data_IF_962556359376
#
_entry.id   IF_962556359376
#
_cell.length_a   1.000
_cell.length_b   1.000
_cell.length_c   1.000
_cell.angle_alpha   90.00
_cell.angle_beta   90.00
_cell.angle_gamma   90.00
#
_symmetry.space_group_name_H-M   'P 1'
#
loop_
_entity.id
_entity.type
_entity.pdbx_description
1 polymer ?
#
# COMPACT_ATOMS: atom_id res chain seq x y z
N UNK A 1 -22.96 32.22 15.25
CA UNK A 1 -23.10 30.75 16.04
C UNK A 1 -22.22 29.80 15.31
N UNK A 2 -20.77 29.50 15.36
CA UNK A 2 -20.39 28.62 14.97
C UNK A 2 -20.78 27.59 15.45
N UNK A 3 -21.65 26.21 15.27
CA UNK A 3 -22.33 24.65 15.27
C UNK A 3 -20.63 24.29 14.57
N UNK A 4 -19.86 24.02 15.58
CA UNK A 4 -18.79 22.79 15.48
C UNK A 4 -19.49 21.41 14.98
N UNK A 5 -19.22 21.25 13.85
CA UNK A 5 -19.65 20.00 13.22
C UNK A 5 -19.67 18.90 13.86
N UNK A 6 -20.20 18.06 14.38
CA UNK A 6 -20.19 16.97 15.35
C UNK A 6 -19.49 15.65 14.43
N UNK A 7 -18.32 15.39 14.16
CA UNK A 7 -17.55 14.98 13.16
C UNK A 7 -18.03 13.42 12.95
N UNK A 8 -18.81 12.20 11.78
CA UNK A 8 -19.26 10.90 12.58
C UNK A 8 -18.43 10.06 12.54
N UNK A 9 -17.88 9.89 13.60
CA UNK A 9 -16.29 8.70 13.85
C UNK A 9 -16.70 7.70 13.15
N UNK A 10 -18.11 6.92 13.21
CA UNK A 10 -18.75 5.89 12.49
C UNK A 10 -18.26 5.65 11.02
N UNK A 11 -18.40 7.21 10.38
CA UNK A 11 -18.63 7.38 9.09
C UNK A 11 -16.71 6.78 8.42
N UNK A 12 -15.64 7.25 9.43
CA UNK A 12 -14.80 7.66 9.01
C UNK A 12 -14.10 6.40 9.64
N UNK A 13 -14.69 5.41 10.61
CA UNK A 13 -14.39 4.33 11.10
C UNK A 13 -14.32 3.38 9.86
N UNK A 14 -16.15 3.19 8.91
CA UNK A 14 -15.86 2.66 8.25
C UNK A 14 -15.61 2.82 6.92
N UNK A 15 -15.36 4.55 6.53
CA UNK A 15 -14.12 4.24 5.37
C UNK A 15 -12.53 3.69 5.51
N UNK A 16 -12.26 3.97 6.96
CA UNK A 16 -11.03 3.20 7.13
C UNK A 16 -10.84 1.59 7.01
N UNK A 17 -11.83 0.95 7.41
CA UNK A 17 -12.48 -0.42 7.36
C UNK A 17 -12.16 -0.80 6.12
N UNK A 18 -13.26 -0.24 5.33
CA UNK A 18 -13.11 -0.53 3.83
C UNK A 18 -12.15 -0.80 3.19
N UNK A 19 -11.57 0.57 3.43
CA UNK A 19 -10.18 1.34 2.66
C UNK A 19 -9.44 0.45 2.90
N UNK A 20 -8.73 -0.55 3.79
CA UNK A 20 -8.04 -1.56 3.75
C UNK A 20 -8.73 -3.15 3.22
N UNK A 21 -10.02 -3.61 3.63
CA UNK A 21 -10.40 -4.45 3.54
C UNK A 21 -10.66 -5.32 1.98
N UNK A 22 -10.69 -4.38 1.16
CA UNK A 22 -10.66 -4.88 -0.44
C UNK A 22 -8.91 -4.77 -1.24
N UNK A 23 -8.03 -4.37 -0.47
CA UNK A 23 -6.69 -4.89 -0.77
C UNK A 23 -5.91 -6.16 -0.46
N UNK A 24 -7.24 -6.44 1.25
CA UNK A 24 -6.73 -8.00 1.53
C UNK A 24 -6.39 -8.65 0.43
N UNK A 25 -7.31 -9.43 0.12
CA UNK A 25 -7.18 -10.16 -0.92
C UNK A 25 -6.22 -10.29 -2.20
N UNK A 26 -5.77 -9.04 -2.88
CA UNK A 26 -5.07 -9.10 -3.64
C UNK A 26 -3.39 -8.44 -3.39
N UNK A 27 -3.37 -8.39 -2.01
CA UNK A 27 -2.24 -7.71 -1.52
C UNK A 27 -1.41 -8.14 -0.17
N UNK A 28 -2.51 -8.00 0.64
CA UNK A 28 -1.77 -8.30 1.97
C UNK A 28 -1.73 -9.98 2.70
N UNK A 29 -2.73 -10.85 1.83
CA UNK A 29 -2.27 -12.06 1.84
C UNK A 29 -1.27 -12.23 1.36
N UNK A 30 -0.78 -11.81 0.01
CA UNK A 30 0.71 -12.53 -0.97
C UNK A 30 1.92 -11.73 -0.34
N UNK A 31 1.37 -11.01 0.42
CA UNK A 31 2.58 -10.41 1.41
C UNK A 31 3.23 -10.82 2.64
N UNK A 32 2.13 -11.37 3.16
CA UNK A 32 2.04 -12.28 4.72
C UNK A 32 2.33 -13.37 4.44
N UNK A 33 1.87 -14.41 3.59
CA UNK A 33 1.95 -15.39 3.11
C UNK A 33 2.11 -15.68 1.72
N UNK A 34 4.08 -15.00 1.68
CA UNK A 34 4.41 -15.15 0.17
C UNK A 34 4.54 -16.65 0.23
N UNK A 35 5.74 -17.05 1.08
CA UNK A 35 6.02 -18.08 0.81
C UNK A 35 4.80 -19.45 0.55
N UNK A 36 4.20 -19.57 1.04
CA UNK A 36 3.18 -19.79 0.97
C UNK A 36 2.57 -20.14 -0.36
N UNK A 37 2.28 -18.95 -0.81
CA UNK A 37 1.16 -18.40 -2.00
C UNK A 37 2.43 -19.24 -3.31
N UNK A 38 3.45 -19.02 -3.30
CA UNK A 38 4.62 -19.46 -4.17
C UNK A 38 4.62 -20.78 -4.63
N UNK A 39 4.25 -21.54 -3.46
CA UNK A 39 4.39 -23.12 -2.68
C UNK A 39 2.85 -23.51 -3.92
N UNK A 40 2.09 -22.77 -2.66
CA UNK A 40 0.19 -23.52 -3.25
C UNK A 40 -0.32 -23.33 -4.86
N UNK A 41 -0.13 -22.07 -5.07
CA UNK A 41 -0.32 -21.85 -6.99
C UNK A 41 1.06 -22.47 -7.81
N UNK A 42 1.92 -22.88 -6.98
CA UNK A 42 3.40 -23.44 -8.12
C UNK A 42 3.66 -22.10 -9.10
N UNK A 43 4.14 -20.82 -8.11
CA UNK A 43 4.51 -19.74 -8.82
C UNK A 43 6.16 -19.51 -9.01
N UNK A 44 6.80 -18.79 -9.75
CA UNK A 44 7.86 -18.31 -9.53
C UNK A 44 7.60 -16.74 -9.20
N UNK A 45 8.71 -16.41 -8.39
CA UNK A 45 8.40 -14.65 -7.98
C UNK A 45 7.94 -14.05 -9.01
N UNK A 46 8.78 -13.91 -10.44
CA UNK A 46 8.27 -13.85 -11.79
C UNK A 46 6.74 -13.90 -12.01
N UNK A 47 6.39 -14.95 -11.88
CA UNK A 47 5.06 -15.01 -12.32
C UNK A 47 4.26 -13.75 -11.22
N UNK A 48 4.56 -14.22 -10.18
CA UNK A 48 3.87 -13.33 -8.62
C UNK A 48 3.87 -12.00 -9.52
N UNK A 49 5.26 -11.76 -9.86
CA UNK A 49 5.51 -10.01 -9.99
C UNK A 49 4.05 -9.40 -11.23
N UNK A 50 4.54 -10.77 -11.78
CA UNK A 50 3.32 -10.54 -13.42
C UNK A 50 1.62 -10.47 -12.96
N UNK A 51 1.50 -10.95 -12.05
CA UNK A 51 0.31 -10.65 -11.58
C UNK A 51 -0.25 -9.62 -11.17
N UNK A 52 1.17 -9.23 -10.17
CA UNK A 52 0.90 -7.64 -9.82
C UNK A 52 1.00 -6.46 -10.89
N UNK A 53 1.84 -6.79 -12.11
CA UNK A 53 1.84 -5.81 -13.35
C UNK A 53 0.60 -6.03 -13.84
N UNK A 54 -0.40 -6.97 -13.72
CA UNK A 54 -1.77 -6.83 -14.67
C UNK A 54 -2.63 -6.50 -13.87
N UNK A 55 -3.08 -6.29 -12.40
CA UNK A 55 -3.23 -5.38 -11.65
C UNK A 55 -3.05 -4.14 -12.20
N UNK A 56 -1.59 -3.53 -11.84
CA UNK A 56 -1.27 -2.41 -12.35
C UNK A 56 -1.47 -1.34 -13.19
N UNK A 57 -1.51 -2.43 -14.92
CA UNK A 57 -2.01 -1.69 -15.89
C UNK A 57 -3.38 -1.77 -15.89
N UNK A 58 -4.24 -1.99 -15.15
CA UNK A 58 -6.15 -2.41 -14.94
C UNK A 58 -6.27 -1.07 -13.97
N UNK A 59 -5.32 -1.36 -13.11
CA UNK A 59 -5.36 0.03 -12.06
C UNK A 59 -5.16 1.45 -13.01
N UNK A 60 -4.22 1.48 -13.47
CA UNK A 60 -3.93 2.71 -14.47
C UNK A 60 -4.50 2.83 -15.21
N UNK A 61 -5.26 2.16 -15.45
CA UNK A 61 -6.48 2.61 -16.75
C UNK A 61 -7.93 2.81 -15.96
N UNK A 62 -8.24 2.43 -14.77
CA UNK A 62 -9.26 2.49 -14.02
C UNK A 62 -9.39 3.99 -12.95
N UNK A 63 -8.12 4.47 -12.73
CA UNK A 63 -7.55 6.13 -12.09
C UNK A 63 -8.02 7.10 -13.51
N UNK A 64 -8.31 6.66 -14.05
CA UNK A 64 -8.23 7.90 -15.54
C UNK A 64 -9.78 7.68 -15.45
N UNK A 65 -10.57 7.11 -15.54
CA UNK A 65 -12.06 6.34 -15.58
C UNK A 65 -12.97 6.27 -14.25
N UNK A 66 -12.80 6.43 -13.17
CA UNK A 66 -12.92 6.14 -12.35
C UNK A 66 -13.84 7.13 -11.73
N UNK A 67 -13.01 8.29 -11.74
CA UNK A 67 -13.31 9.77 -11.23
C UNK A 67 -14.69 10.02 -11.50
N UNK A 68 -15.03 10.04 -12.98
CA UNK A 68 -16.55 10.46 -13.30
C UNK A 68 -17.90 9.59 -12.83
N UNK A 69 -17.55 8.47 -12.47
CA UNK A 69 -17.94 7.94 -11.69
C UNK A 69 -18.74 7.91 -10.41
N UNK A 70 -17.52 8.22 -9.71
CA UNK A 70 -17.56 8.60 -8.45
C UNK A 70 -18.14 10.12 -8.44
N UNK A 71 -18.61 10.60 -8.85
CA UNK A 71 -19.20 12.35 -9.00
C UNK A 71 -20.41 11.54 -9.38
N UNK A 72 -21.00 10.75 -9.98
CA UNK A 72 -22.28 10.35 -10.47
C UNK A 72 -22.95 9.19 -9.42
N UNK A 73 -22.79 8.36 -8.64
CA UNK A 73 -23.08 7.74 -7.34
C UNK A 73 -22.76 8.07 -6.35
N UNK A 74 -23.44 7.90 -5.12
CA UNK A 74 -23.20 7.84 -4.11
C UNK A 74 -21.96 6.96 -3.38
N UNK A 75 -20.94 7.59 -2.79
CA UNK A 75 -19.53 6.56 -2.17
C UNK A 75 -20.17 5.16 -1.48
N UNK A 76 -20.85 5.66 -1.03
CA UNK A 76 -21.51 3.91 -0.37
C UNK A 76 -22.04 2.59 -0.76
N UNK A 77 -22.51 3.48 -2.13
CA UNK A 77 -22.73 2.37 -3.34
C UNK A 77 -21.63 1.70 -4.03
N UNK A 78 -20.83 2.71 -4.37
CA UNK A 78 -19.52 2.14 -5.04
C UNK A 78 -19.07 1.07 -4.18
N UNK A 79 -18.53 2.02 -3.17
CA UNK A 79 -17.21 1.26 -2.08
C UNK A 79 -17.87 -0.31 -1.65
N UNK A 80 -19.46 -0.05 -1.45
CA UNK A 80 -19.84 -1.91 -0.97
C UNK A 80 -20.09 -2.53 -2.34
N UNK A 81 -20.39 -2.23 -3.73
CA UNK A 81 -20.19 -2.67 -4.75
C UNK A 81 -18.61 -3.20 -4.82
N UNK A 82 -17.85 -2.70 -4.49
CA UNK A 82 -16.13 -3.15 -4.22
C UNK A 82 -16.04 -4.07 -3.98
N UNK A 83 -16.30 -3.92 -2.94
CA UNK A 83 -15.90 -5.22 -1.75
C UNK A 83 -16.69 -6.17 -2.16
N UNK A 84 -17.85 -6.30 -2.07
CA UNK A 84 -18.28 -7.99 -3.04
C UNK A 84 -18.01 -7.87 -4.06
N UNK A 85 -17.85 -7.34 -5.09
CA UNK A 85 -17.05 -8.20 -6.17
C UNK A 85 -15.43 -8.36 -5.83
N UNK A 86 -14.79 -7.45 -5.27
CA UNK A 86 -13.28 -7.81 -4.66
C UNK A 86 -13.22 -9.41 -3.77
N UNK A 87 -14.52 -9.24 -3.08
CA UNK A 87 -14.75 -10.60 -2.30
C UNK A 87 -15.30 -12.02 -3.18
N UNK A 88 -16.15 -11.89 -4.14
CA UNK A 88 -16.04 -13.15 -5.36
C UNK A 88 -14.62 -13.14 -5.84
N UNK A 89 -13.86 -12.14 -6.01
CA UNK A 89 -12.73 -12.99 -6.36
C UNK A 89 -11.86 -13.81 -5.42
N UNK A 90 -12.25 -13.85 -4.12
CA UNK A 90 -11.72 -14.88 -3.43
C UNK A 90 -12.38 -16.01 -3.45
N UNK A 91 -13.51 -16.72 -3.63
CA UNK A 91 -13.99 -17.83 -4.63
C UNK A 91 -13.06 -18.62 -5.36
N UNK A 92 -12.48 -17.64 -6.49
CA UNK A 92 -11.78 -17.85 -7.55
C UNK A 92 -10.45 -18.25 -7.03
N UNK A 93 -9.73 -17.47 -6.21
CA UNK A 93 -8.73 -17.69 -5.18
C UNK A 93 -8.72 -18.70 -4.44
N UNK A 94 -9.26 -19.10 -3.75
CA UNK A 94 -9.83 -20.65 -2.69
C UNK A 94 -9.43 -22.17 -3.75
N UNK A 95 -9.93 -21.63 -5.47
CA UNK A 95 -10.30 -22.78 -6.35
C UNK A 95 -8.62 -23.25 -6.54
N UNK A 96 -7.78 -22.43 -5.98
CA UNK A 96 -6.41 -23.22 -6.73
C UNK A 96 -6.28 -22.56 -7.89
N UNK A 97 -6.27 -21.92 -8.57
CA UNK A 97 -6.69 -21.07 -9.92
C UNK A 97 -5.69 -21.70 -10.80
N UNK A 98 -4.95 -21.84 -11.98
CA UNK A 98 -4.10 -21.56 -12.62
C UNK A 98 -3.41 -20.53 -12.67
N UNK A 99 -2.37 -20.04 -13.54
CA UNK A 99 -1.54 -18.67 -13.22
C UNK A 99 -2.16 -17.92 -14.47
N UNK A 100 -2.26 -18.59 -14.99
CA UNK A 100 -3.30 -17.67 -16.70
C UNK A 100 -4.43 -17.46 -15.39
N UNK A 101 -5.24 -17.62 -15.34
CA UNK A 101 -7.10 -17.56 -14.16
C UNK A 101 -5.76 -16.71 -13.44
N UNK A 102 -5.45 -16.34 -12.51
CA UNK A 102 -4.56 -15.76 -11.38
C UNK A 102 -3.90 -14.25 -12.24
N UNK A 103 -3.22 -14.06 -13.38
CA UNK A 103 -3.49 -12.95 -14.23
C UNK A 103 -4.74 -12.21 -14.18
N UNK A 104 -5.46 -12.89 -14.49
CA UNK A 104 -7.32 -12.59 -14.98
C UNK A 104 -7.40 -11.72 -13.74
N UNK A 105 -7.28 -12.89 -12.49
CA UNK A 105 -7.86 -12.54 -11.40
C UNK A 105 -7.54 -11.21 -10.68
N UNK A 106 -6.10 -11.15 -10.65
CA UNK A 106 -5.41 -9.69 -10.62
C UNK A 106 -5.45 -8.45 -11.55
N UNK A 107 -5.97 -8.84 -12.76
CA UNK A 107 -6.89 -7.55 -13.51
C UNK A 107 -7.54 -7.23 -12.77
N UNK A 108 -8.83 -8.40 -12.52
CA UNK A 108 -10.57 -8.12 -11.72
C UNK A 108 -9.98 -7.10 -10.87
N UNK A 109 -9.29 -7.72 -9.94
CA UNK A 109 -8.89 -6.77 -8.33
C UNK A 109 -8.23 -5.38 -9.09
N UNK A 110 -7.69 -5.14 -9.80
CA UNK A 110 -7.25 -3.64 -10.61
C UNK A 110 -8.17 -3.02 -10.48
N UNK A 111 -9.83 -3.66 -11.54
CA UNK A 111 -10.56 -2.66 -11.29
C UNK A 111 -11.58 -2.88 -10.59
N UNK A 112 -11.75 -3.61 -9.56
CA UNK A 112 -12.64 -3.83 -8.79
C UNK A 112 -12.16 -2.45 -7.25
N UNK A 113 -10.84 -2.87 -7.24
CA UNK A 113 -10.17 -2.04 -6.23
C UNK A 113 -10.25 -0.60 -6.23
N UNK A 114 -9.80 0.03 -7.54
CA UNK A 114 -9.48 0.98 -8.41
C UNK A 114 -10.61 1.67 -8.78
N UNK A 115 -11.21 1.31 -9.74
CA UNK A 115 -12.04 2.23 -10.76
C UNK A 115 -13.74 2.02 -9.91
N UNK A 116 -14.15 0.91 -8.86
CA UNK A 116 -15.05 1.33 -8.05
C UNK A 116 -15.12 1.51 -6.42
N UNK A 117 -13.67 1.72 -6.56
CA UNK A 117 -13.62 2.01 -4.61
C UNK A 117 -12.69 3.39 -4.54
N UNK A 118 -11.20 3.31 -5.00
CA UNK A 118 -10.34 4.54 -4.67
C UNK A 118 -11.11 5.79 -4.69
N UNK A 119 -11.82 6.36 -5.83
CA UNK A 119 -11.69 7.73 -6.22
C UNK A 119 -13.15 8.10 -5.27
N UNK A 120 -14.56 6.75 -4.74
CA UNK A 120 -15.46 7.01 -4.29
C UNK A 120 -14.70 7.33 -2.06
N UNK A 121 -13.85 6.46 -2.16
CA UNK A 121 -13.38 6.50 -1.05
C UNK A 121 -12.63 7.95 -0.54
N UNK A 122 -11.83 8.40 -1.42
CA UNK A 122 -11.08 9.47 -1.02
C UNK A 122 -12.36 10.53 -1.55
N UNK A 123 -13.38 10.36 -2.12
CA UNK A 123 -14.36 11.72 -1.92
C UNK A 123 -14.65 11.73 -1.01
N UNK A 124 -15.40 10.54 -0.12
CA UNK A 124 -15.86 10.12 1.09
C UNK A 124 -15.01 10.76 2.00
N UNK A 125 -13.97 10.68 2.48
CA UNK A 125 -12.69 11.06 3.24
C UNK A 125 -12.51 12.50 2.98
N UNK A 126 -12.41 13.39 1.92
CA UNK A 126 -12.55 14.85 2.18
C UNK A 126 -13.71 15.43 2.60
N UNK A 127 -15.02 14.80 1.97
CA UNK A 127 -16.21 15.22 3.05
C UNK A 127 -16.31 15.33 4.03
N UNK A 128 -15.98 14.17 5.13
CA UNK A 128 -15.29 13.91 5.91
C UNK A 128 -14.43 15.15 6.82
N UNK A 129 -13.25 15.09 6.73
CA UNK A 129 -12.19 16.20 6.92
C UNK A 129 -12.80 17.87 6.33
N UNK A 130 -13.72 18.12 5.86
CA UNK A 130 -14.58 19.16 5.16
C UNK A 130 -13.33 20.39 4.99
N UNK A 131 -13.44 21.32 5.28
CA UNK A 131 -12.74 22.85 4.71
C UNK A 131 -11.30 22.56 5.89
N UNK A 132 -11.34 22.07 7.50
CA UNK A 132 -10.36 22.35 8.31
C UNK A 132 -9.49 21.51 8.57
N UNK A 133 -10.30 20.15 8.51
CA UNK A 133 -9.38 18.83 8.89
C UNK A 133 -8.77 17.92 8.00
N UNK A 134 -8.36 18.45 7.20
CA UNK A 134 -8.27 17.24 5.79
C UNK A 134 -6.86 16.49 6.17
N UNK A 135 -6.25 17.41 6.82
CA UNK A 135 -4.71 16.44 6.94
C UNK A 135 -5.18 15.23 8.16
N UNK A 136 -6.04 15.63 9.15
CA UNK A 136 -6.55 14.76 9.79
C UNK A 136 -7.13 13.70 9.18
N UNK A 137 -8.43 13.90 8.67
CA UNK A 137 -9.39 13.00 7.42
C UNK A 137 -7.89 11.70 7.05
N UNK A 138 -7.11 12.22 6.27
CA UNK A 138 -6.20 11.07 5.36
C UNK A 138 -5.46 10.77 6.56
N UNK A 139 -4.52 11.44 7.47
CA UNK A 139 -4.15 10.45 8.61
C UNK A 139 -4.73 9.36 8.90
N UNK A 140 -5.92 9.71 9.76
CA UNK A 140 -6.60 8.55 9.99
C UNK A 140 -6.81 7.61 9.57
N UNK A 141 -7.22 8.00 8.15
CA UNK A 141 -7.45 6.73 6.92
C UNK A 141 -5.97 6.28 6.92
N UNK A 142 -4.87 6.61 6.36
CA UNK A 142 -4.00 5.73 6.45
C UNK A 142 -3.64 5.02 7.41
N UNK A 143 -3.49 5.87 8.47
CA UNK A 143 -2.82 4.98 9.86
C UNK A 143 -3.53 3.81 10.31
N UNK A 144 -5.59 4.01 10.06
CA UNK A 144 -6.12 3.48 10.56
C UNK A 144 -6.53 1.99 9.63
N UNK A 145 -5.67 2.50 8.18
CA UNK A 145 -6.10 1.24 7.20
C UNK A 145 -4.78 0.45 7.44
N UNK A 146 -3.60 0.52 8.12
CA UNK A 146 -2.15 0.46 8.94
C UNK A 146 -2.63 -1.27 10.02
N UNK A 147 -3.25 -0.89 10.71
CA UNK A 147 -4.35 -1.28 11.87
C UNK A 147 -4.98 -2.34 11.17
N UNK A 148 -6.10 -2.10 10.60
CA UNK A 148 -7.03 -3.22 9.69
C UNK A 148 -5.98 -4.37 8.86
N UNK A 149 -5.26 -3.50 8.25
CA UNK A 149 -4.31 -5.01 7.38
C UNK A 149 -3.56 -5.70 8.47
N UNK A 150 -2.78 -4.99 9.52
CA UNK A 150 -2.39 -6.01 10.75
C UNK A 150 -3.42 -6.83 11.49
N UNK A 151 -4.73 -6.54 11.53
CA UNK A 151 -5.69 -7.19 12.31
C UNK A 151 -5.79 -7.96 11.08
N UNK A 152 -6.19 -7.92 9.92
CA UNK A 152 -5.79 -9.36 8.76
C UNK A 152 -5.48 -10.37 8.53
N UNK A 153 -3.90 -9.75 8.83
CA UNK A 153 -2.46 -10.10 8.61
C UNK A 153 -2.68 -11.41 9.86
N UNK A 154 -2.67 -11.07 11.41
CA UNK A 154 -2.74 -11.94 12.62
C UNK A 154 -4.01 -12.70 12.44
N UNK A 155 -5.17 -11.99 12.20
CA UNK A 155 -5.88 -13.41 11.82
C UNK A 155 -5.52 -14.67 10.86
N UNK A 156 -5.43 -14.29 9.49
CA UNK A 156 -4.62 -15.19 8.94
C UNK A 156 -3.33 -16.26 9.57
N UNK A 157 -2.29 -15.43 10.18
CA UNK A 157 -1.58 -16.48 10.74
C UNK A 157 -2.23 -17.49 12.12
N UNK A 158 -2.88 -16.93 12.82
CA UNK A 158 -3.95 -17.35 13.41
C UNK A 158 -4.17 -19.06 13.16
N UNK A 159 -5.37 -18.24 12.15
CA UNK A 159 -6.06 -19.27 11.14
C UNK A 159 -5.02 -20.78 10.77
N UNK A 160 -4.07 -20.12 9.90
CA UNK A 160 -3.19 -20.64 9.63
C UNK A 160 -2.39 -21.95 10.24
N UNK A 161 -2.34 -21.45 11.72
CA UNK A 161 -1.79 -22.13 12.76
C UNK A 161 -2.47 -23.10 12.76
N UNK A 162 -3.72 -23.07 13.18
CA UNK A 162 -5.21 -23.62 13.47
C UNK A 162 -5.05 -25.19 12.60
N UNK A 163 -4.56 -24.67 11.61
CA UNK A 163 -4.75 -26.00 10.25
C UNK A 163 -3.36 -26.85 10.37
N UNK A 164 -2.17 -26.47 10.95
CA UNK A 164 -0.87 -26.84 10.79
C UNK A 164 -0.92 -28.02 11.94
N UNK A 165 -1.42 -28.75 12.27
CA UNK A 165 -0.80 -29.80 13.61
C UNK A 165 0.37 -30.29 13.12
N UNK A 166 1.22 -30.06 14.38
CA UNK A 166 2.75 -30.55 14.15
C UNK A 166 3.65 -29.29 14.21
N UNK A 167 4.82 -29.90 13.19
CA UNK A 167 5.61 -28.84 12.88
C UNK A 167 5.04 -28.52 11.43
N UNK A 168 5.50 -27.21 11.15
CA UNK A 168 5.31 -26.70 9.38
C UNK A 168 5.82 -27.89 8.66
N UNK A 169 7.18 -27.97 8.74
CA UNK A 169 8.07 -28.58 8.39
C UNK A 169 7.72 -29.71 8.20
N UNK A 170 6.69 -30.68 8.73
CA UNK A 170 6.03 -32.12 8.41
C UNK A 170 4.89 -32.06 7.57
N UNK A 171 4.39 -30.83 7.23
CA UNK A 171 2.73 -30.52 6.74
C UNK A 171 3.22 -30.60 5.63
N UNK A 172 2.08 -31.95 5.25
CA UNK A 172 1.99 -31.66 3.63
C UNK A 172 1.93 -30.25 2.65
N UNK A 173 2.08 -30.24 1.18
CA UNK A 173 1.75 -28.82 0.78
C UNK A 173 0.20 -28.85 0.18
N UNK A 174 -0.59 -29.94 0.42
CA UNK A 174 -1.82 -30.20 0.34
C UNK A 174 -2.66 -29.53 1.99
N UNK A 175 -1.49 -29.95 3.16
CA UNK A 175 -2.79 -29.12 4.14
C UNK A 175 -2.34 -27.72 3.95
N UNK A 176 -0.78 -27.25 3.76
CA UNK A 176 -0.55 -25.75 3.23
C UNK A 176 -1.56 -25.01 2.68
N UNK A 177 -2.26 -25.63 1.15
CA UNK A 177 -2.97 -25.11 0.38
C UNK A 177 -4.49 -25.02 1.28
N UNK A 178 -4.61 -26.12 2.09
CA UNK A 178 -6.39 -26.16 2.91
C UNK A 178 -6.36 -24.99 3.86
N UNK A 179 -5.07 -25.01 4.42
CA UNK A 179 -5.03 -23.41 5.29
C UNK A 179 -5.21 -22.49 4.85
N UNK A 180 -4.50 -21.81 3.75
CA UNK A 180 -4.56 -20.80 3.02
C UNK A 180 -5.97 -21.02 2.03
N UNK A 181 -6.50 -21.75 1.95
CA UNK A 181 -8.15 -21.53 1.45
C UNK A 181 -8.83 -21.23 2.13
N UNK A 182 -8.35 -21.78 3.62
CA UNK A 182 -9.75 -21.49 4.62
C UNK A 182 -9.31 -20.01 5.26
N UNK A 183 -8.26 -19.11 5.15
CA UNK A 183 -7.47 -17.97 5.57
C UNK A 183 -8.76 -17.16 4.36
N UNK A 184 -8.25 -17.45 2.98
CA UNK A 184 -8.99 -16.95 1.94
C UNK A 184 -10.88 -16.94 2.08
N UNK A 185 -11.21 -17.77 2.44
CA UNK A 185 -12.43 -18.25 2.82
C UNK A 185 -13.85 -16.83 4.07
N UNK A 186 -12.43 -17.18 5.18
CA UNK A 186 -12.89 -16.33 6.11
C UNK A 186 -12.69 -14.71 5.68
N UNK A 187 -11.77 -14.48 5.04
CA UNK A 187 -11.34 -13.25 4.70
C UNK A 187 -12.40 -12.41 3.55
N UNK A 188 -12.77 -13.08 2.83
CA UNK A 188 -13.99 -13.16 1.93
C UNK A 188 -15.05 -12.62 2.32
N UNK A 189 -15.51 -13.89 3.58
CA UNK A 189 -16.61 -13.60 4.10
C UNK A 189 -16.79 -12.23 4.94
N UNK A 190 -15.92 -11.93 5.98
CA UNK A 190 -15.32 -10.96 6.70
C UNK A 190 -15.70 -10.02 5.88
N UNK A 191 -15.27 -9.54 4.61
CA UNK A 191 -15.45 -8.54 3.49
C UNK A 191 -16.76 -8.18 2.90
N UNK A 192 -17.37 -9.47 2.76
CA UNK A 192 -18.98 -9.37 2.40
C UNK A 192 -19.61 -8.65 3.61
N UNK A 193 -19.17 -9.12 4.91
CA UNK A 193 -19.66 -8.18 6.30
C UNK A 193 -19.46 -6.65 6.04
N UNK A 194 -18.50 -6.26 5.78
CA UNK A 194 -17.81 -4.72 5.66
C UNK A 194 -18.41 -4.36 4.96
N UNK A 195 -18.93 -5.15 3.49
CA UNK A 195 -19.27 -4.26 2.54
C UNK A 195 -20.96 -4.06 3.07
N UNK A 196 -21.63 -4.82 3.50
CA UNK A 196 -23.22 -5.23 3.77
C UNK A 196 -23.08 -4.26 5.06
N UNK A 197 -22.54 -3.61 5.86
CA UNK A 197 -22.71 -2.68 6.94
C UNK A 197 -21.86 -1.31 5.99
N UNK A 198 -21.06 -1.34 5.71
CA UNK A 198 -20.90 -0.07 4.63
C UNK A 198 -21.97 0.45 3.71
N UNK A 199 -22.84 -0.37 3.08
CA UNK A 199 -24.42 -0.55 2.34
C UNK A 199 -25.08 0.23 3.28
N UNK A 200 -25.59 0.42 4.82
CA UNK A 200 -26.32 0.25 5.51
C UNK A 200 -26.26 1.55 6.13
N UNK A 201 -24.68 1.86 6.47
CA UNK A 201 -24.50 2.49 7.57
C UNK A 201 -23.42 4.13 7.04
N UNK A 202 -22.87 3.70 5.83
CA UNK A 202 -22.14 4.46 5.39
C UNK A 202 -22.90 5.66 4.96
N UNK A 203 -23.95 6.40 5.57
CA UNK A 203 -24.83 7.33 5.20
C UNK A 203 -24.04 8.57 5.39
N UNK A 204 -24.21 9.75 4.63
CA UNK A 204 -23.53 11.06 4.63
C UNK A 204 -25.01 11.75 4.77
N UNK A 205 -25.17 12.16 6.11
CA UNK A 205 -26.46 13.28 6.55
C UNK A 205 -26.05 14.75 5.46
N UNK A 206 -25.21 14.86 5.06
CA UNK A 206 -24.94 16.07 4.72
C UNK A 206 -24.21 16.22 3.09
N UNK A 207 -24.46 15.07 2.50
CA UNK A 207 -24.13 15.71 0.63
C UNK A 207 -25.28 15.87 0.37
N UNK A 208 -25.92 17.16 0.48
CA UNK A 208 -26.62 18.09 -0.12
C UNK A 208 -25.52 18.28 -1.61
N UNK A 209 -25.83 17.58 -3.02
CA UNK A 209 -25.41 17.34 -3.98
C UNK A 209 -25.09 19.05 -4.57
N UNK A 210 -24.60 20.12 -3.68
CA UNK A 210 -24.50 21.68 -4.39
C UNK A 210 -23.57 22.07 -4.29
N UNK A 211 -22.14 21.61 -3.28
CA UNK A 211 -20.76 21.87 -2.85
C UNK A 211 -19.80 21.48 -3.29
N UNK A 212 -19.67 20.28 -3.77
CA UNK A 212 -18.47 19.32 -4.08
C UNK A 212 -18.74 19.57 -5.68
N UNK A 213 -18.56 21.06 -6.48
CA UNK A 213 -18.24 21.10 -7.83
C UNK A 213 -16.83 20.48 -7.86
N UNK A 214 -16.55 19.28 -8.37
CA UNK A 214 -15.07 18.54 -8.22
C UNK A 214 -15.14 19.30 -10.08
N UNK A 215 -14.85 20.65 -9.98
CA UNK A 215 -14.23 21.03 -11.44
C UNK A 215 -13.48 20.11 -11.86
N UNK A 216 -13.95 19.91 -13.33
CA UNK A 216 -13.45 18.68 -14.77
C UNK A 216 -11.87 19.61 -14.78
N UNK A 217 -11.05 18.54 -14.30
CA UNK A 217 -9.84 18.86 -14.72
C UNK A 217 -9.56 19.75 -16.24
N UNK A 218 -9.56 20.73 -15.89
CA UNK A 218 -9.36 21.68 -17.47
C UNK A 218 -7.98 21.35 -17.78
N UNK A 219 -8.14 21.57 -19.49
CA UNK A 219 -6.38 21.60 -19.89
C UNK A 219 -5.44 22.42 -19.55
N UNK A 220 -6.35 23.59 -19.40
CA UNK A 220 -5.27 24.74 -18.73
C UNK A 220 -4.76 24.53 -16.96
N UNK A 221 -5.28 23.67 -16.46
CA UNK A 221 -4.77 23.17 -14.75
C UNK A 221 -3.76 22.49 -15.08
N UNK A 222 -4.24 21.34 -16.08
CA UNK A 222 -2.87 20.58 -16.33
C UNK A 222 -1.43 21.00 -16.54
N UNK A 223 -1.35 22.13 -17.86
CA UNK A 223 -0.26 23.13 -18.37
C UNK A 223 0.17 23.56 -16.85
N UNK A 224 -0.88 24.21 -16.38
CA UNK A 224 -0.44 25.25 -15.23
C UNK A 224 0.41 24.23 -14.28
N UNK A 225 -0.33 23.05 -13.64
CA UNK A 225 0.90 21.86 -12.81
C UNK A 225 1.76 21.36 -13.43
N UNK A 226 2.06 21.07 -14.60
CA UNK A 226 3.24 20.87 -15.33
C UNK A 226 4.31 21.34 -15.14
N UNK A 227 4.03 23.09 -14.89
CA UNK A 227 5.09 23.69 -15.54
C UNK A 227 5.02 24.11 -13.88
N UNK A 228 5.16 23.47 -12.78
CA UNK A 228 5.89 23.86 -11.36
C UNK A 228 7.13 22.59 -11.57
N UNK A 229 7.77 22.72 -11.36
CA UNK A 229 9.23 22.22 -11.17
C UNK A 229 9.33 20.82 -9.63
N UNK A 230 8.44 21.77 -8.72
CA UNK A 230 8.31 20.64 -7.78
C UNK A 230 7.45 19.50 -7.69
N UNK A 231 6.63 19.83 -8.90
CA UNK A 231 5.67 18.62 -9.26
C UNK A 231 6.24 17.42 -9.69
N UNK A 232 7.56 17.58 -10.70
CA UNK A 232 7.97 16.95 -11.21
C UNK A 232 9.22 15.84 -10.03
N UNK A 233 10.00 16.66 -9.44
CA UNK A 233 10.61 16.00 -8.26
C UNK A 233 9.41 15.47 -7.59
N UNK A 234 8.50 15.57 -6.74
CA UNK A 234 7.78 15.04 -6.00
C UNK A 234 7.14 12.94 -7.12
N UNK A 235 7.17 13.31 -8.26
CA UNK A 235 6.45 12.34 -8.91
C UNK A 235 8.00 11.49 -8.83
N UNK A 236 9.05 11.98 -8.84
CA UNK A 236 10.50 11.06 -8.88
C UNK A 236 10.47 10.51 -7.55
N UNK A 237 9.96 11.37 -6.02
CA UNK A 237 10.41 11.24 -4.94
C UNK A 237 9.05 9.92 -4.88
N UNK A 238 7.87 10.15 -5.15
CA UNK A 238 6.50 9.23 -4.77
C UNK A 238 7.03 7.97 -5.15
N UNK A 239 7.80 7.66 -6.34
CA UNK A 239 8.01 6.48 -7.43
C UNK A 239 8.82 5.49 -6.70
N UNK A 240 10.14 6.62 -5.92
CA UNK A 240 11.18 5.75 -5.15
C UNK A 240 10.78 5.31 -3.91
N UNK A 241 10.05 5.99 -3.53
CA UNK A 241 9.01 5.94 -2.03
C UNK A 241 8.29 4.95 -2.24
N UNK A 242 7.49 4.35 -3.00
CA UNK A 242 6.76 3.40 -3.55
C UNK A 242 7.51 1.94 -3.85
N UNK A 243 8.73 2.11 -4.67
CA UNK A 243 9.04 1.24 -4.35
C UNK A 243 9.94 1.06 -3.77
N UNK A 244 9.94 1.49 -2.69
CA UNK A 244 10.55 0.97 -1.17
C UNK A 244 9.36 0.07 -0.19
N UNK A 245 8.42 0.44 -0.57
CA UNK A 245 7.31 -0.19 -0.07
C UNK A 245 6.56 -1.42 -0.58
N UNK A 246 7.16 -1.59 -2.33
CA UNK A 246 6.66 -2.67 -2.56
C UNK A 246 8.14 -3.51 -1.83
N UNK A 247 9.12 -3.59 -2.11
CA UNK A 247 9.85 -4.12 -1.16
C UNK A 247 9.70 -5.07 -0.24
N UNK A 248 8.46 -4.09 1.02
CA UNK A 248 8.41 -4.59 1.77
C UNK A 248 7.70 -6.19 1.91
N UNK A 249 7.13 -6.51 0.68
CA UNK A 249 6.37 -7.77 0.46
C UNK A 249 7.26 -8.75 0.15
N UNK A 250 8.39 -8.88 0.62
CA UNK A 250 9.48 -9.93 0.35
C UNK A 250 10.21 -10.11 1.88
N UNK A 251 9.96 -9.46 2.49
CA UNK A 251 10.63 -9.84 4.12
C UNK A 251 10.02 -11.23 4.40
N UNK A 252 8.51 -11.56 4.22
CA UNK A 252 8.55 -12.67 4.80
C UNK A 252 8.63 -13.87 4.11
N UNK A 253 9.28 -14.09 2.85
CA UNK A 253 10.23 -14.48 1.91
C UNK A 253 11.46 -14.50 2.37
N UNK A 254 12.20 -13.49 2.89
CA UNK A 254 13.52 -13.32 3.62
C UNK A 254 13.73 -14.23 4.55
N UNK A 255 12.50 -14.24 5.36
CA UNK A 255 12.81 -14.93 6.97
C UNK A 255 12.58 -16.42 6.32
N UNK A 256 11.92 -16.95 5.53
CA UNK A 256 12.26 -18.14 4.89
C UNK A 256 13.51 -18.85 4.44
N UNK A 257 13.69 -17.91 3.39
CA UNK A 257 14.79 -18.32 2.44
C UNK A 257 16.09 -18.26 3.37
N UNK A 258 16.18 -16.82 4.28
CA UNK A 258 17.51 -16.44 4.37
C UNK A 258 17.99 -17.07 6.00
N UNK A 259 16.79 -16.78 6.76
CA UNK A 259 16.70 -16.44 8.17
C UNK A 259 15.95 -18.50 8.74
N UNK A 260 16.03 -19.20 7.61
CA UNK A 260 15.30 -20.54 7.95
C UNK A 260 14.24 -20.70 8.50
N UNK A 261 13.31 -19.88 8.39
CA UNK A 261 12.06 -20.00 9.81
C UNK A 261 10.75 -20.33 8.81
N UNK A 262 10.06 -20.84 9.73
CA UNK A 262 9.15 -21.63 9.56
C UNK A 262 7.91 -20.81 8.63
N UNK A 263 6.78 -21.46 7.87
CA UNK A 263 5.60 -20.54 7.32
C UNK A 263 5.04 -19.92 8.41
N UNK A 264 4.87 -20.34 9.45
CA UNK A 264 4.28 -19.18 10.50
C UNK A 264 5.12 -18.38 11.36
N UNK A 265 6.32 -18.57 11.70
CA UNK A 265 7.25 -17.38 11.78
C UNK A 265 7.29 -16.41 10.64
N UNK A 266 7.65 -17.05 9.63
CA UNK A 266 7.74 -16.05 8.13
C UNK A 266 6.15 -14.93 7.77
N UNK A 267 5.38 -15.69 8.16
CA UNK A 267 4.31 -15.02 7.85
C UNK A 267 4.18 -13.59 9.21
N UNK A 268 4.60 -14.11 10.86
CA UNK A 268 4.47 -13.42 11.73
C UNK A 268 5.41 -12.16 11.08
N UNK A 269 6.15 -11.92 10.65
CA UNK A 269 7.60 -11.18 10.30
C UNK A 269 6.64 -10.25 8.90
N UNK A 270 5.66 -10.62 8.54
CA UNK A 270 4.55 -9.79 7.12
C UNK A 270 3.92 -9.06 7.95
N UNK A 271 3.27 -9.32 9.11
CA UNK A 271 2.35 -9.18 10.10
C UNK A 271 3.09 -8.30 10.83
N UNK A 272 4.17 -8.22 11.79
CA UNK A 272 4.86 -7.56 12.37
C UNK A 272 4.89 -5.97 11.41
N UNK A 273 5.25 -6.12 10.47
CA UNK A 273 5.48 -4.92 9.10
C UNK A 273 4.12 -4.26 9.81
N UNK A 274 3.39 -4.77 9.32
CA UNK A 274 1.56 -4.39 8.90
C UNK A 274 1.52 -3.25 10.18
N UNK A 275 1.88 -3.86 11.52
CA UNK A 275 1.69 -3.42 12.57
C UNK A 275 2.75 -2.00 12.98
N UNK A 276 3.73 -2.22 12.53
CA UNK A 276 5.36 -0.96 12.62
C UNK A 276 4.45 0.23 11.82
N UNK A 277 4.19 -0.36 11.02
CA UNK A 277 3.84 1.10 9.70
C UNK A 277 2.98 2.14 10.62
N UNK A 278 1.77 1.94 11.34
CA UNK A 278 0.78 3.01 11.56
C UNK A 278 1.30 3.76 12.74
N UNK A 279 2.34 3.33 13.60
CA UNK A 279 3.34 4.00 14.34
C UNK A 279 4.08 5.01 14.26
N UNK A 280 5.03 4.57 12.60
CA UNK A 280 5.83 5.37 12.59
C UNK A 280 5.02 6.45 11.38
N UNK A 281 4.18 6.20 10.92
CA UNK A 281 3.44 7.41 10.19
C UNK A 281 2.70 8.38 10.99
N UNK A 282 1.88 8.14 12.23
CA UNK A 282 2.12 9.06 13.60
C UNK A 282 3.21 9.89 13.75
N UNK A 283 4.16 9.10 14.17
CA UNK A 283 5.44 9.85 15.01
C UNK A 283 5.85 10.82 13.98
N UNK A 284 6.56 10.35 12.72
CA UNK A 284 6.88 11.17 11.54
C UNK A 284 6.25 12.29 11.89
N UNK A 285 5.00 11.77 11.21
CA UNK A 285 4.11 13.34 11.26
C UNK A 285 4.17 14.33 12.59
N UNK A 286 4.03 13.95 13.27
CA UNK A 286 4.02 14.54 14.63
C UNK A 286 5.26 15.70 14.73
N UNK A 287 6.62 14.47 14.35
CA UNK A 287 7.83 15.14 14.12
C UNK A 287 8.41 16.42 13.02
N UNK A 288 7.73 15.91 11.83
CA UNK A 288 7.87 16.69 10.44
C UNK A 288 6.95 17.99 10.91
N UNK A 289 5.71 18.10 11.48
CA UNK A 289 4.57 19.07 11.75
C UNK A 289 5.94 20.06 12.86
N UNK A 290 6.73 19.67 13.35
CA UNK A 290 7.28 20.98 14.17
C UNK A 290 8.37 21.10 13.43
N UNK A 291 8.83 20.99 12.26
CA UNK A 291 9.89 21.15 11.16
C UNK A 291 9.64 21.13 10.17
N UNK A 292 10.27 20.98 9.29
CA UNK A 292 10.61 20.79 7.42
C UNK A 292 10.13 19.53 7.36
N UNK A 293 9.08 19.38 6.74
CA UNK A 293 8.75 17.80 6.12
C UNK A 293 10.06 17.51 5.29
N UNK A 294 10.58 18.24 4.53
CA UNK A 294 11.08 17.88 3.51
C UNK A 294 12.69 17.54 4.07
N UNK A 295 12.98 17.77 5.18
CA UNK A 295 14.23 17.37 5.90
C UNK A 295 14.07 15.79 6.24
N UNK A 296 12.82 15.93 6.93
CA UNK A 296 12.49 14.54 7.10
C UNK A 296 12.57 13.13 6.36
N UNK A 297 12.09 13.40 5.11
CA UNK A 297 12.43 12.71 3.92
C UNK A 297 13.16 12.65 3.63
N UNK A 298 14.24 13.59 3.32
CA UNK A 298 15.79 13.68 3.37
C UNK A 298 16.47 12.56 4.54
N UNK A 299 16.03 12.42 5.48
CA UNK A 299 16.42 11.70 6.75
C UNK A 299 16.10 9.83 6.91
N UNK A 300 14.68 10.02 6.27
CA UNK A 300 14.09 8.86 6.07
C UNK A 300 14.63 7.62 4.49
N UNK A 301 15.09 8.80 3.46
CA UNK A 301 15.73 8.09 2.17
C UNK A 301 17.00 7.38 2.59
N UNK A 302 17.78 7.74 3.46
CA UNK A 302 19.33 8.00 4.22
C UNK A 302 18.89 6.19 5.10
N UNK A 303 18.05 6.62 5.92
CA UNK A 303 17.34 5.43 6.61
C UNK A 303 17.17 4.00 5.91
N UNK A 304 16.19 4.23 4.92
CA UNK A 304 15.98 3.23 3.57
C UNK A 304 17.74 2.75 3.17
N UNK A 305 18.27 3.91 2.81
CA UNK A 305 19.64 3.29 2.44
C UNK A 305 20.46 2.46 3.28
N UNK A 306 20.54 3.06 4.52
CA UNK A 306 21.09 2.18 5.51
C UNK A 306 20.80 0.87 5.76
N UNK A 307 19.32 0.93 6.00
CA UNK A 307 18.41 -0.72 5.98
C UNK A 307 19.04 -1.48 4.81
N UNK A 308 18.77 -1.30 3.52
CA UNK A 308 18.89 -1.84 2.22
C UNK A 308 20.26 -2.06 2.17
N UNK A 309 21.62 -1.21 3.00
CA UNK A 309 22.66 -1.67 2.92
C UNK A 309 23.02 -2.96 3.81
N UNK A 310 22.43 -3.14 4.86
CA UNK A 310 22.84 -3.92 6.01
C UNK A 310 21.87 -5.57 5.41
N UNK A 311 20.87 -5.61 4.71
CA UNK A 311 20.49 -6.56 3.77
C UNK A 311 21.50 -7.19 3.02
N UNK A 312 21.70 -6.27 1.91
CA UNK A 312 22.88 -6.09 0.69
C UNK A 312 24.38 -6.82 1.15
N UNK A 313 24.69 -6.36 2.30
CA UNK A 313 25.97 -7.07 2.68
C UNK A 313 26.29 -8.53 2.83
N UNK A 314 25.18 -9.16 2.99
CA UNK A 314 24.96 -10.68 3.50
C UNK A 314 25.51 -10.70 4.98
N UNK A 315 25.49 -9.88 5.64
CA UNK A 315 26.22 -10.22 7.34
C UNK A 315 25.07 -10.94 7.77
N UNK A 316 23.34 -10.79 7.70
CA UNK A 316 22.44 -11.52 8.34
C UNK A 316 22.26 -13.28 7.72
N UNK A 317 22.34 -13.56 8.94
CA UNK A 317 22.41 -15.21 8.71
C UNK A 317 21.41 -15.85 9.88
N UNK A 318 20.84 -17.26 9.99
CA UNK A 318 20.32 -17.71 10.55
C UNK A 318 20.22 -17.36 12.51
N UNK A 319 21.63 -17.52 12.41
CA UNK A 319 21.95 -17.09 13.82
C UNK A 319 21.97 -15.37 14.54
N UNK A 320 21.67 -14.42 13.40
CA UNK A 320 21.86 -13.07 13.74
C UNK A 320 20.40 -12.69 13.50
N UNK A 321 19.56 -12.89 14.45
CA UNK A 321 18.11 -12.70 14.62
C UNK A 321 17.76 -11.31 15.34
N UNK A 322 18.59 -10.63 16.26
CA UNK A 322 18.80 -9.41 16.62
C UNK A 322 18.83 -8.58 15.47
N UNK A 323 20.35 -8.86 15.01
CA UNK A 323 20.65 -8.16 13.76
C UNK A 323 19.63 -7.53 12.39
N UNK A 324 18.68 -9.03 12.15
CA UNK A 324 17.65 -9.22 11.21
C UNK A 324 16.59 -8.19 11.67
N UNK A 325 16.35 -8.40 12.96
CA UNK A 325 14.64 -7.56 13.54
C UNK A 325 15.34 -5.52 13.70
N UNK A 326 16.41 -5.80 14.07
CA UNK A 326 17.30 -3.91 13.61
C UNK A 326 17.40 -3.87 12.16
N UNK A 327 17.65 -4.65 11.50
CA UNK A 327 17.77 -4.18 9.79
C UNK A 327 16.24 -3.86 9.75
N UNK A 328 15.32 -5.03 9.75
CA UNK A 328 14.34 -4.81 9.12
C UNK A 328 14.18 -3.37 9.87
N UNK A 329 13.59 -3.46 11.14
CA UNK A 329 13.04 -1.39 11.75
C UNK A 329 13.87 -0.50 11.32
N UNK A 330 14.67 -0.35 10.95
CA UNK A 330 15.61 0.40 10.30
C UNK A 330 15.53 0.85 8.74
N UNK A 331 14.90 -0.24 8.42
CA UNK A 331 14.55 -0.39 6.69
C UNK A 331 13.63 0.47 6.76
N UNK A 332 12.07 -0.11 7.37
CA UNK A 332 10.72 0.07 7.31
C UNK A 332 10.13 1.26 7.89
N UNK A 333 11.37 1.56 8.64
CA UNK A 333 11.46 3.51 9.57
C UNK A 333 11.25 4.16 8.36
N UNK A 334 12.62 4.37 7.27
CA UNK A 334 12.73 4.72 6.51
C UNK A 334 11.81 4.75 5.43
N UNK A 335 10.91 3.68 4.87
CA UNK A 335 10.19 3.51 3.94
C UNK A 335 8.90 3.45 4.18
N UNK A 336 8.49 3.86 5.47
CA UNK A 336 7.14 3.87 5.91
C UNK A 336 7.25 5.52 6.54
N UNK A 337 8.26 6.20 6.88
CA UNK A 337 7.98 7.47 7.25
C UNK A 337 8.47 8.29 5.54
N UNK A 338 9.22 7.83 4.75
CA UNK A 338 8.80 8.36 3.39
C UNK A 338 7.28 8.77 2.97
N UNK A 339 6.80 7.35 3.21
CA UNK A 339 5.37 7.06 2.38
C UNK A 339 4.65 8.02 2.92
N UNK A 340 4.69 8.05 4.47
CA UNK A 340 3.74 9.27 5.37
C UNK A 340 3.79 10.29 4.96
N UNK A 341 4.89 10.89 4.02
CA UNK A 341 5.46 12.21 4.41
C UNK A 341 5.43 13.06 2.95
N UNK A 342 5.60 12.48 2.01
CA UNK A 342 5.35 13.02 0.51
C UNK A 342 4.33 13.32 -0.28
N UNK A 343 3.11 13.47 0.08
CA UNK A 343 2.45 14.30 0.05
C UNK A 343 2.42 15.54 1.14
N UNK A 344 2.91 15.35 2.04
CA UNK A 344 2.71 16.41 2.95
C UNK A 344 4.04 17.68 2.75
N UNK A 345 4.63 17.08 1.60
CA UNK A 345 5.66 18.25 1.01
C UNK A 345 5.20 19.39 0.40
N UNK A 346 3.86 18.53 -0.44
CA UNK A 346 3.25 19.35 -1.70
C UNK A 346 2.81 20.95 -0.91
N UNK A 347 3.09 21.58 0.20
CA UNK A 347 2.65 23.01 1.03
C UNK A 347 3.91 23.41 0.53
N UNK A 348 4.74 22.85 1.37
CA UNK A 348 6.59 23.01 1.04
C UNK A 348 7.23 23.19 -0.53
N UNK A 349 6.54 22.79 -1.37
CA UNK A 349 6.56 22.73 -3.08
C UNK A 349 5.87 23.78 -3.09
N UNK A 350 5.04 24.48 -2.84
CA UNK A 350 4.40 25.66 -3.39
C UNK A 350 3.28 25.06 -4.41
N UNK A 351 3.14 24.15 -4.68
CA UNK A 351 1.64 23.79 -5.07
C UNK A 351 -0.03 24.44 -4.38
N UNK A 352 -0.17 25.41 -5.49
CA UNK A 352 -1.37 25.71 -4.94
C UNK A 352 -2.23 24.98 -4.47
N UNK A 353 -3.45 25.72 -3.45
CA UNK A 353 -4.48 24.61 -2.93
C UNK A 353 -5.02 24.38 -3.71
N UNK A 354 -5.63 24.84 -4.51
CA UNK A 354 -6.99 25.17 -5.80
C UNK A 354 -5.96 23.96 -7.05
N UNK A 355 -5.36 23.56 -6.63
CA UNK A 355 -4.66 23.08 -7.71
C UNK A 355 -3.79 21.72 -7.36
N UNK A 356 -4.65 21.23 -6.24
CA UNK A 356 -4.24 20.20 -5.72
C UNK A 356 -4.47 19.09 -5.84
N UNK A 357 -5.65 18.86 -6.31
CA UNK A 357 -6.32 17.32 -6.85
C UNK A 357 -5.85 17.56 -8.19
N UNK A 358 -5.51 17.99 -8.74
CA UNK A 358 -4.99 17.99 -10.37
C UNK A 358 -3.80 17.44 -9.76
N UNK A 359 -2.70 18.16 -8.89
CA UNK A 359 -1.12 17.51 -9.26
C UNK A 359 -1.20 16.51 -8.29
N UNK A 360 -2.10 16.31 -7.50
CA UNK A 360 -2.22 14.44 -7.10
C UNK A 360 -2.06 13.95 -8.27
N UNK A 361 -3.44 13.84 -8.65
CA UNK A 361 -3.77 12.83 -9.45
C UNK A 361 -2.69 12.81 -10.87
N UNK A 362 -1.84 14.00 -11.19
CA UNK A 362 -0.39 13.81 -12.57
C UNK A 362 0.48 13.09 -11.76
N UNK A 363 0.78 13.19 -10.07
CA UNK A 363 1.78 12.56 -9.82
C UNK A 363 1.84 11.34 -9.38
N UNK A 364 0.52 10.86 -8.81
CA UNK A 364 -0.23 9.44 -8.71
C UNK A 364 0.29 8.59 -9.86
N UNK A 365 0.14 9.27 -11.54
CA UNK A 365 0.03 8.15 -12.23
C UNK A 365 1.61 7.92 -12.60
N UNK A 366 2.56 8.58 -12.09
CA UNK A 366 3.98 8.54 -12.45
C UNK A 366 4.15 7.86 -11.28
N UNK A 367 4.06 8.11 -9.88
CA UNK A 367 4.19 7.86 -8.38
C UNK A 367 4.42 6.40 -8.47
N UNK A 368 2.91 5.76 -8.76
CA UNK A 368 2.43 4.30 -8.66
C UNK A 368 2.63 3.49 -10.18
N UNK A 369 3.65 4.04 -10.70
CA UNK A 369 4.45 2.85 -11.72
C UNK A 369 4.48 1.73 -11.16
N UNK A 370 5.34 2.34 -10.25
CA UNK A 370 6.02 0.54 -9.46
C UNK A 370 4.61 -0.58 -9.29
N UNK A 371 3.47 -0.19 -9.09
CA UNK A 371 2.74 -1.78 -9.02
C UNK A 371 2.61 -2.15 -10.69
N UNK A 372 3.41 -1.62 -11.86
CA UNK A 372 3.27 -2.70 -13.23
C UNK A 372 4.78 -3.11 -13.22
N UNK A 373 6.27 -2.58 -12.54
CA UNK A 373 7.03 -3.15 -12.62
C UNK A 373 8.12 -3.52 -11.62
N UNK A 374 8.01 -3.34 -10.47
CA UNK A 374 8.87 -3.37 -9.20
C UNK A 374 8.61 -4.97 -8.79
N UNK A 375 6.99 -5.61 -8.88
CA UNK A 375 7.01 -7.16 -8.91
C UNK A 375 7.97 -7.97 -9.62
N UNK A 376 7.74 -7.63 -11.04
CA UNK A 376 9.17 -8.67 -12.07
C UNK A 376 10.05 -8.01 -12.22
N UNK A 377 10.38 -7.11 -11.86
CA UNK A 377 11.78 -6.84 -11.04
C UNK A 377 12.44 -7.77 -9.89
N UNK A 378 11.59 -7.51 -9.02
CA UNK A 378 11.82 -7.85 -7.52
C UNK A 378 12.32 -9.92 -8.16
N UNK A 379 11.04 -10.32 -9.04
CA UNK A 379 10.66 -11.58 -9.05
C UNK A 379 11.87 -12.14 -10.41
N UNK A 380 12.41 -11.48 -11.25
CA UNK A 380 13.68 -11.96 -12.03
C UNK A 380 15.20 -11.41 -10.93
N UNK A 381 15.07 -10.74 -10.11
CA UNK A 381 16.16 -11.09 -9.41
C UNK A 381 16.15 -12.03 -8.33
N UNK A 382 15.10 -12.32 -8.05
CA UNK A 382 15.05 -13.72 -6.63
C UNK A 382 15.64 -14.52 -8.07
N UNK A 383 14.66 -15.14 -8.85
CA UNK A 383 14.08 -15.97 -9.92
C UNK A 383 15.88 -16.28 -10.00
N UNK A 384 16.61 -15.68 -10.81
CA UNK A 384 18.02 -15.76 -11.55
C UNK A 384 18.90 -15.87 -10.40
N UNK A 385 18.66 -15.82 -8.71
CA UNK A 385 19.72 -15.79 -7.88
C UNK A 385 19.13 -15.96 -6.92
N UNK A 386 18.73 -17.77 -6.40
CA UNK A 386 17.72 -17.98 -5.67
C UNK A 386 18.97 -18.03 -4.29
N UNK A 387 17.72 -17.87 -3.42
CA UNK A 387 18.26 -17.80 -1.95
C UNK A 387 18.98 -16.39 -1.14
N UNK A 388 20.10 -16.54 -0.67
CA UNK A 388 20.65 -15.14 0.05
C UNK A 388 20.81 -13.93 -0.72
N UNK A 389 21.62 -14.26 -2.16
CA UNK A 389 21.69 -13.11 -2.90
C UNK A 389 20.87 -13.00 -3.74
N UNK A 390 19.66 -13.39 -4.33
CA UNK A 390 18.61 -13.10 -4.52
C UNK A 390 18.59 -11.66 -3.86
N UNK A 391 17.42 -11.66 -2.84
CA UNK A 391 17.02 -10.74 -1.68
C UNK A 391 18.71 -9.86 -1.52
N UNK A 392 19.54 -10.15 -1.83
CA UNK A 392 20.88 -9.11 -1.73
C UNK A 392 20.45 -8.31 -2.78
N UNK A 393 20.25 -8.77 -4.03
CA UNK A 393 20.29 -8.08 -5.32
C UNK A 393 18.82 -6.97 -5.08
N UNK A 394 17.37 -7.53 -4.40
CA UNK A 394 16.28 -6.69 -3.82
C UNK A 394 16.80 -5.59 -3.40
N UNK A 395 17.80 -5.97 -2.39
CA UNK A 395 17.66 -4.55 -1.81
C UNK A 395 18.61 -3.58 -2.15
N UNK A 396 19.66 -4.07 -2.99
CA UNK A 396 20.56 -3.11 -3.81
C UNK A 396 19.81 -2.12 -4.63
N UNK A 397 18.49 -3.05 -5.21
CA UNK A 397 17.02 -2.38 -5.78
C UNK A 397 17.06 -1.02 -5.40
N UNK A 398 16.50 -1.57 -4.00
CA UNK A 398 16.03 -0.76 -2.68
C UNK A 398 17.14 0.70 -2.70
N UNK A 399 18.39 -0.06 -2.22
CA UNK A 399 19.56 1.49 -2.08
C UNK A 399 19.46 2.41 -3.29
N UNK A 400 19.27 2.11 -4.37
CA UNK A 400 19.28 2.75 -5.85
C UNK A 400 18.22 3.57 -6.04
N UNK A 401 16.91 3.02 -5.96
CA UNK A 401 15.93 4.09 -5.84
C UNK A 401 15.76 4.36 -4.19
N UNK A 402 15.90 4.20 -3.16
CA UNK A 402 16.14 5.17 -2.37
C UNK A 402 17.16 6.33 -2.55
N UNK A 403 18.50 6.09 -2.83
CA UNK A 403 19.19 6.94 -3.42
C UNK A 403 18.75 7.95 -4.32
N UNK A 404 17.90 7.40 -5.61
CA UNK A 404 17.70 8.54 -6.36
C UNK A 404 16.44 9.36 -5.33
N UNK A 405 15.71 8.79 -5.15
CA UNK A 405 15.07 9.46 -4.04
C UNK A 405 15.57 10.48 -3.30
N UNK A 406 16.56 10.25 -2.63
CA UNK A 406 17.07 10.98 -1.64
C UNK A 406 17.56 12.36 -2.30
N UNK A 407 17.96 12.40 -3.80
CA UNK A 407 19.18 13.18 -4.24
C UNK A 407 17.70 14.25 -4.86
N UNK A 408 16.69 13.09 -5.66
CA UNK A 408 15.50 14.41 -5.67
C UNK A 408 14.83 15.10 -4.66
N UNK A 409 14.98 14.26 -3.47
CA UNK A 409 14.63 15.09 -1.94
C UNK A 409 15.55 16.58 -1.57
N UNK A 410 16.58 16.11 -1.75
CA UNK A 410 17.69 17.17 -1.68
C UNK A 410 17.71 18.63 -2.98
N UNK A 411 17.14 17.68 -4.24
CA UNK A 411 16.91 19.24 -4.93
C UNK A 411 15.59 19.86 -4.73
N UNK A 412 14.47 19.04 -4.79
CA UNK A 412 13.08 19.70 -4.02
C UNK A 412 13.73 20.94 -2.73
N UNK A 413 14.75 20.16 -1.91
CA UNK A 413 15.08 21.19 -0.62
C UNK A 413 15.67 22.64 -1.13
N UNK A 414 16.44 22.34 -2.11
CA UNK A 414 16.91 23.55 -2.79
C UNK A 414 16.27 24.13 -3.41
N UNK A 415 15.39 23.46 -4.32
CA UNK A 415 14.13 24.72 -5.01
C UNK A 415 13.37 25.41 -4.37
N UNK A 416 13.56 24.99 -3.05
CA UNK A 416 12.05 25.89 -1.83
C UNK A 416 13.08 27.03 -1.46
N UNK A 417 14.28 27.16 -0.96
CA UNK A 417 15.34 28.33 -0.79
C UNK A 417 15.73 29.22 -1.60
N UNK A 418 15.86 28.82 -3.09
CA UNK A 418 16.28 29.68 -4.47
C UNK A 418 15.46 31.13 -4.16
N UNK A 419 14.11 30.87 -3.50
CA UNK A 419 12.98 31.54 -4.42
C UNK A 419 13.02 32.79 -2.76
N UNK A 420 13.78 32.28 -1.81
CA UNK A 420 14.28 33.65 -0.88
C UNK A 420 15.38 34.18 -0.85
#
# INVERSE_FOLDING_TARGET
MNTKKKHNWLYLFLLILSGEAVFILPFVLARVFRPTVLEVFNLTNLELGTCFSVYGFVAMASYLLGGPIADKFPPRKLIAVALFATALGGLVLASNPSYFILKILYGYWGFTTIFLFWAPMIKATRVWGGNHSQGKAFGFLDGGRGLVGASFGALGVFIFSLFIIGSVETASLANRAEAFNYIVWVTSAIIIVIGIVVWFFLKSKEIKEEEIQIQSISTHQIKTVLKIPSVWLLMVIILCAYVGYKITDVFSLYAKDVMLYNEVKSAEIGTILLFIRPFIGILIGFIADKSKTTLWLIISFILSILGALLFASGIINPTSTTLFMTSILITVTGVYAVRSLYFATMQEGHIPLLLTGTAVGLISIIGYTPDIFAGPLMGILLDNSPGELGHQHVFIMLAIFSFIGLVASILFYRLQHKKC
#
